data_IF_585050904676
#
_entry.id   IF_585050904676
#
_cell.length_a   1.000
_cell.length_b   1.000
_cell.length_c   1.000
_cell.angle_alpha   90.00
_cell.angle_beta   90.00
_cell.angle_gamma   90.00
#
_symmetry.space_group_name_H-M   'P 1'
#
loop_
_entity.id
_entity.type
_entity.pdbx_description
1 polymer ?
#
# COMPACT_ATOMS: atom_id res chain seq x y z
N UNK A 1 -2.44 6.89 14.33
CA UNK A 1 -3.43 6.76 13.53
C UNK A 1 -4.70 7.30 13.13
N UNK A 2 -5.41 8.33 12.50
CA UNK A 2 -6.55 9.00 12.72
C UNK A 2 -7.52 7.64 12.23
N UNK A 3 -8.67 7.44 12.64
CA UNK A 3 -9.42 6.81 12.43
C UNK A 3 -10.80 7.06 11.49
N UNK A 4 -10.84 7.08 10.21
CA UNK A 4 -11.33 6.95 9.10
C UNK A 4 -12.05 5.99 9.86
N UNK A 5 -13.56 6.64 9.34
CA UNK A 5 -15.27 6.58 9.23
C UNK A 5 -15.64 6.06 7.92
N UNK A 6 -16.70 5.07 7.50
CA UNK A 6 -17.38 4.62 6.44
C UNK A 6 -18.39 4.92 6.90
N UNK A 7 -19.11 6.22 5.74
CA UNK A 7 -20.62 6.30 5.92
C UNK A 7 -21.20 5.40 5.04
N UNK A 8 -22.35 4.51 4.84
CA UNK A 8 -23.12 4.03 4.42
C UNK A 8 -24.40 4.51 3.78
N UNK A 9 -25.21 4.93 2.86
CA UNK A 9 -25.71 5.30 2.25
C UNK A 9 -26.86 4.39 1.21
N UNK A 10 -28.07 3.97 1.97
CA UNK A 10 -28.57 3.26 1.06
C UNK A 10 -29.91 3.57 0.85
N UNK A 11 -30.42 3.63 -0.74
CA UNK A 11 -31.07 4.08 -1.90
C UNK A 11 -32.10 3.26 -2.33
N UNK A 12 -32.91 3.41 -2.46
CA UNK A 12 -34.25 3.07 -3.35
C UNK A 12 -35.19 4.12 -4.17
N UNK A 13 -34.44 3.67 -5.46
CA UNK A 13 -34.68 4.90 -6.35
C UNK A 13 -35.52 3.89 -7.61
N UNK A 14 -37.01 4.55 -7.66
CA UNK A 14 -37.22 3.34 -8.49
C UNK A 14 -36.52 3.57 -10.21
N UNK A 15 -36.68 2.53 -11.05
CA UNK A 15 -36.02 2.21 -12.41
C UNK A 15 -36.49 3.40 -12.75
N UNK A 16 -37.67 3.95 -12.94
CA UNK A 16 -37.93 4.90 -13.87
C UNK A 16 -36.92 6.32 -13.72
N UNK A 17 -36.12 6.82 -12.67
CA UNK A 17 -35.44 7.83 -12.26
C UNK A 17 -34.26 7.67 -12.12
N UNK A 18 -34.01 6.31 -12.52
CA UNK A 18 -32.12 5.85 -12.09
C UNK A 18 -31.06 6.75 -12.99
N UNK A 19 -31.48 6.55 -14.15
CA UNK A 19 -30.52 7.59 -14.94
C UNK A 19 -30.82 9.47 -14.33
N UNK A 20 -31.71 9.92 -13.98
CA UNK A 20 -31.95 11.00 -13.22
C UNK A 20 -30.97 11.08 -12.02
N UNK A 21 -30.79 9.98 -11.48
CA UNK A 21 -30.31 10.33 -9.89
C UNK A 21 -29.02 9.71 -10.11
N UNK A 22 -28.35 9.04 -10.54
CA UNK A 22 -26.76 8.51 -11.42
C UNK A 22 -26.52 10.29 -11.84
N UNK A 23 -27.27 11.15 -12.67
CA UNK A 23 -26.90 12.54 -13.35
C UNK A 23 -26.59 13.41 -12.12
N UNK A 24 -27.20 13.13 -11.41
CA UNK A 24 -27.55 14.27 -9.69
C UNK A 24 -26.60 13.84 -9.00
N UNK A 25 -26.17 12.59 -8.61
CA UNK A 25 -24.98 12.45 -8.06
C UNK A 25 -23.38 12.57 -8.92
N UNK A 26 -23.66 12.11 -9.99
CA UNK A 26 -21.94 12.93 -10.69
C UNK A 26 -22.06 13.99 -10.67
N UNK A 27 -23.19 15.31 -10.37
CA UNK A 27 -22.99 16.61 -10.49
C UNK A 27 -22.29 16.51 -8.89
N UNK A 28 -23.17 15.82 -7.59
CA UNK A 28 -22.74 16.17 -6.08
C UNK A 28 -21.36 15.87 -5.68
N UNK A 29 -20.40 14.61 -6.91
CA UNK A 29 -19.50 13.77 -6.44
C UNK A 29 -18.34 15.03 -6.79
N UNK A 30 -18.21 16.55 -7.38
CA UNK A 30 -17.63 17.72 -7.85
C UNK A 30 -17.25 17.82 -5.99
N UNK A 31 -18.44 17.96 -5.59
CA UNK A 31 -18.07 19.17 -3.98
C UNK A 31 -17.59 17.70 -3.26
N UNK A 32 -18.18 16.50 -3.14
CA UNK A 32 -17.22 15.19 -2.63
C UNK A 32 -15.79 14.92 -2.47
N UNK A 33 -15.13 15.24 -4.16
CA UNK A 33 -13.96 15.04 -4.89
C UNK A 33 -12.65 16.65 -4.19
N UNK A 34 -13.95 17.53 -4.14
CA UNK A 34 -13.26 18.92 -3.13
C UNK A 34 -13.03 18.59 -2.28
N UNK A 35 -13.84 18.05 -0.58
CA UNK A 35 -13.74 18.32 -0.04
C UNK A 35 -12.46 17.93 1.20
N UNK A 36 -11.68 18.35 1.81
CA UNK A 36 -10.67 17.79 2.05
C UNK A 36 -11.01 16.69 3.42
N UNK A 37 -11.86 16.85 4.19
CA UNK A 37 -13.08 15.66 4.61
C UNK A 37 -13.19 14.77 3.85
N UNK A 38 -13.62 14.29 2.78
CA UNK A 38 -13.75 12.91 1.87
C UNK A 38 -12.37 12.24 1.37
N UNK A 39 -12.21 11.40 2.02
CA UNK A 39 -11.12 10.31 1.16
C UNK A 39 -11.72 9.27 0.68
N UNK A 40 -12.41 8.97 0.19
CA UNK A 40 -13.20 8.32 -0.82
C UNK A 40 -14.17 8.21 -1.05
N UNK A 41 -15.40 8.18 -2.45
CA UNK A 41 -16.35 8.11 -2.16
C UNK A 41 -17.08 6.97 -3.22
N UNK A 42 -17.65 5.94 -3.22
CA UNK A 42 -18.43 4.70 -4.55
C UNK A 42 -20.07 4.95 -4.62
N UNK A 43 -20.75 5.44 -5.57
CA UNK A 43 -21.85 4.82 -5.42
C UNK A 43 -22.22 3.65 -6.55
N UNK A 44 -22.74 2.78 -5.96
CA UNK A 44 -22.58 1.37 -6.29
C UNK A 44 -24.44 0.94 -6.87
N UNK A 45 -24.83 0.51 -7.99
CA UNK A 45 -26.17 -0.31 -8.22
C UNK A 45 -26.09 -1.98 -7.42
N UNK A 46 -27.32 -2.32 -6.95
CA UNK A 46 -27.15 -3.83 -7.06
C UNK A 46 -27.56 -4.47 -8.90
N UNK A 47 -26.27 -5.64 -9.03
CA UNK A 47 -27.34 -6.42 -10.03
C UNK A 47 -28.34 -7.37 -10.17
N UNK A 48 -28.62 -7.50 -8.65
CA UNK A 48 -29.68 -8.44 -8.42
C UNK A 48 -31.38 -7.73 -8.37
N UNK A 49 -31.32 -6.24 -7.66
CA UNK A 49 -31.97 -5.27 -7.54
C UNK A 49 -32.16 -4.05 -8.04
N UNK A 50 -32.55 -3.64 -9.01
CA UNK A 50 -32.22 -2.35 -10.48
C UNK A 50 -32.45 -1.31 -9.34
N UNK A 51 -33.21 -1.25 -8.36
CA UNK A 51 -34.01 -0.24 -7.58
C UNK A 51 -33.03 0.34 -6.28
N UNK A 52 -31.91 -0.99 -5.96
CA UNK A 52 -30.82 -1.09 -4.61
C UNK A 52 -29.76 0.26 -5.54
N UNK A 53 -29.15 0.98 -4.50
CA UNK A 53 -28.27 1.99 -4.85
C UNK A 53 -27.34 2.12 -3.36
N UNK A 54 -26.23 1.53 -2.91
CA UNK A 54 -25.34 1.73 -2.08
C UNK A 54 -24.09 2.93 -2.33
N UNK A 55 -24.30 4.04 -1.21
CA UNK A 55 -23.19 5.34 -1.73
C UNK A 55 -22.51 4.65 -0.67
N UNK A 56 -21.02 4.64 -0.91
CA UNK A 56 -19.89 4.49 0.65
C UNK A 56 -19.45 5.59 0.55
N UNK A 57 -19.00 6.82 1.62
CA UNK A 57 -18.02 7.72 1.70
C UNK A 57 -17.14 7.20 2.78
N UNK A 58 -15.77 7.20 2.42
CA UNK A 58 -15.04 7.57 3.40
C UNK A 58 -14.49 8.69 3.87
N UNK A 59 -14.65 9.09 5.22
CA UNK A 59 -14.32 10.08 5.74
C UNK A 59 -13.27 10.51 6.80
N UNK A 60 -12.65 11.19 6.93
CA UNK A 60 -11.21 11.33 8.19
C UNK A 60 -12.30 11.34 9.31
N UNK A 61 -12.64 11.85 9.60
CA UNK A 61 -13.42 10.79 11.02
C UNK A 61 -15.64 11.66 10.65
N UNK A 62 -16.45 10.89 11.38
CA UNK A 62 -17.14 11.39 11.82
C UNK A 62 -17.74 12.72 11.97
N UNK A 63 -16.86 13.14 13.06
CA UNK A 63 -16.87 14.46 12.94
C UNK A 63 -16.38 15.63 12.08
N UNK A 64 -15.96 15.67 11.54
CA UNK A 64 -15.46 15.98 10.01
C UNK A 64 -16.12 16.01 9.08
N UNK A 65 -17.03 15.01 8.89
CA UNK A 65 -18.09 14.72 7.92
C UNK A 65 -19.18 15.98 8.54
N UNK A 66 -19.69 15.78 10.02
CA UNK A 66 -20.55 16.57 10.42
C UNK A 66 -20.23 17.83 10.56
N UNK A 67 -18.89 18.66 11.35
CA UNK A 67 -19.00 19.57 11.75
C UNK A 67 -17.94 20.43 10.48
N UNK A 68 -17.31 19.84 9.98
CA UNK A 68 -16.38 19.90 8.41
C UNK A 68 -17.43 20.25 7.24
N UNK A 69 -17.65 19.09 6.74
CA UNK A 69 -18.26 18.86 5.00
C UNK A 69 -19.50 19.50 5.21
N UNK A 70 -20.37 19.34 6.10
CA UNK A 70 -21.91 19.80 6.16
C UNK A 70 -22.19 20.90 6.63
N UNK A 71 -21.31 21.86 7.26
CA UNK A 71 -20.93 23.41 7.41
C UNK A 71 -20.17 24.01 6.52
N UNK A 72 -19.32 23.36 5.79
CA UNK A 72 -18.64 24.08 4.59
C UNK A 72 -19.56 24.34 3.46
N UNK A 73 -18.96 25.50 2.57
CA UNK A 73 -19.05 26.37 1.55
C UNK A 73 -19.55 25.34 0.06
N UNK A 74 -18.95 24.25 0.35
CA UNK A 74 -19.52 22.88 -0.54
C UNK A 74 -20.77 22.12 -1.00
N UNK A 75 -21.10 22.08 0.48
CA UNK A 75 -22.58 21.46 1.11
C UNK A 75 -23.78 22.15 0.28
N UNK A 76 -24.18 23.15 0.12
CA UNK A 76 -25.33 23.54 -0.46
C UNK A 76 -25.73 23.05 -1.50
N UNK A 77 -24.76 23.42 -2.53
CA UNK A 77 -24.41 22.96 -3.67
C UNK A 77 -24.74 21.14 -4.06
N UNK A 78 -23.99 20.46 -2.99
CA UNK A 78 -24.16 19.06 -2.75
C UNK A 78 -25.56 18.80 -1.96
N UNK A 79 -26.32 19.65 -1.45
CA UNK A 79 -27.25 19.21 -1.08
C UNK A 79 -28.55 19.50 -2.01
N UNK A 80 -28.30 20.54 -2.80
CA UNK A 80 -29.36 20.65 -4.19
C UNK A 80 -29.23 19.73 -4.70
N UNK A 81 -28.17 19.06 -5.47
CA UNK A 81 -28.14 17.86 -6.01
C UNK A 81 -29.08 16.77 -5.70
N UNK A 82 -28.59 16.70 -4.33
CA UNK A 82 -29.29 15.33 -3.47
C UNK A 82 -30.76 15.09 -2.19
N UNK A 83 -31.07 16.62 -2.49
CA UNK A 83 -31.96 16.47 -1.81
C UNK A 83 -33.46 16.07 -2.07
N UNK A 84 -33.81 16.01 -3.42
CA UNK A 84 -35.05 15.09 -4.40
C UNK A 84 -34.86 13.67 -4.26
N UNK A 85 -33.59 13.40 -3.89
CA UNK A 85 -33.78 11.58 -3.62
C UNK A 85 -33.61 11.02 -1.80
N UNK A 86 -34.09 12.41 -0.68
CA UNK A 86 -33.71 12.45 0.32
C UNK A 86 -35.13 11.14 1.25
N UNK A 87 -36.11 11.31 0.43
CA UNK A 87 -37.62 10.16 0.59
C UNK A 87 -36.91 8.78 0.17
N UNK A 88 -36.04 8.64 -0.46
CA UNK A 88 -35.70 7.28 -1.09
C UNK A 88 -34.75 6.72 -0.35
N UNK A 89 -33.91 7.71 0.68
CA UNK A 89 -33.08 6.41 2.04
C UNK A 89 -33.44 5.83 2.68
N UNK A 90 -33.45 4.60 2.02
CA UNK A 90 -33.27 3.45 3.55
C UNK A 90 -32.54 3.57 5.22
N UNK A 91 -31.25 4.11 4.46
CA UNK A 91 -30.22 4.25 5.64
C UNK A 91 -29.76 5.32 5.30
N UNK A 92 -28.95 5.75 6.44
CA UNK A 92 -27.90 6.66 6.06
C UNK A 92 -27.11 6.80 7.52
N UNK A 93 -25.95 6.19 7.77
CA UNK A 93 -25.08 5.71 9.61
C UNK A 93 -23.86 5.72 8.60
N UNK A 94 -23.24 6.33 9.91
CA UNK A 94 -21.36 6.32 10.07
C UNK A 94 -21.04 4.62 10.63
N UNK A 95 -20.09 4.02 10.27
CA UNK A 95 -19.68 2.75 10.49
C UNK A 95 -17.93 2.84 10.61
N UNK A 96 -17.58 2.68 11.65
CA UNK A 96 -16.13 2.40 12.34
C UNK A 96 -15.46 0.72 11.68
N UNK A 97 -14.48 1.16 10.65
CA UNK A 97 -13.90 0.28 10.40
C UNK A 97 -13.35 -1.16 11.51
N UNK A 98 -13.28 -2.38 11.33
CA UNK A 98 -13.20 -3.32 12.33
C UNK A 98 -11.34 -3.44 11.93
N UNK A 99 -10.91 -4.75 13.10
CA UNK A 99 -9.95 -5.44 12.22
C UNK A 99 -9.97 -6.86 11.44
N UNK A 100 -11.20 -6.95 11.08
CA UNK A 100 -11.79 -7.50 10.08
C UNK A 100 -11.72 -7.03 8.79
N UNK A 101 -10.25 -7.20 7.78
CA UNK A 101 -10.47 -6.70 7.17
C UNK A 101 -9.45 -7.68 5.74
N UNK A 102 -9.50 -7.48 4.73
CA UNK A 102 -8.14 -8.19 3.43
C UNK A 102 -8.22 -7.78 1.90
N UNK A 103 -7.52 -8.10 1.48
CA UNK A 103 -7.16 -7.83 0.53
C UNK A 103 -8.03 -9.05 -0.85
N UNK A 104 -8.29 -9.83 -0.53
CA UNK A 104 -8.59 -10.95 -1.01
C UNK A 104 -7.67 -11.63 -2.06
N UNK A 105 -7.82 -12.93 -2.91
CA UNK A 105 -6.98 -13.63 -3.69
C UNK A 105 -7.32 -13.07 -5.31
N UNK A 106 -7.80 -11.81 -5.51
CA UNK A 106 -8.39 -11.97 -7.17
C UNK A 106 -6.60 -11.34 -7.61
N UNK A 107 -6.11 -10.73 -6.94
CA UNK A 107 -4.83 -10.13 -7.06
C UNK A 107 -3.51 -10.75 -6.36
N UNK A 108 -2.60 -11.42 -6.72
CA UNK A 108 -1.65 -12.44 -6.19
C UNK A 108 -0.62 -11.05 -5.52
N UNK A 109 -0.04 -11.94 -4.69
CA UNK A 109 1.30 -10.74 -3.68
C UNK A 109 2.11 -11.14 -4.62
N UNK A 110 3.08 -9.73 -4.36
CA UNK A 110 4.72 -9.75 -5.20
C UNK A 110 5.10 -10.76 -4.88
N UNK A 111 4.94 -11.60 -3.74
CA UNK A 111 5.73 -13.26 -3.38
C UNK A 111 5.31 -13.78 -4.36
N UNK A 112 3.97 -14.44 -4.14
CA UNK A 112 3.13 -15.45 -5.25
C UNK A 112 3.94 -15.24 -6.39
N UNK A 113 3.59 -13.77 -7.57
CA UNK A 113 3.87 -13.22 -8.39
C UNK A 113 5.32 -13.33 -9.12
N UNK A 114 6.52 -13.32 -8.30
CA UNK A 114 7.91 -13.67 -8.24
C UNK A 114 8.34 -15.09 -7.97
N UNK A 115 7.09 -15.88 -7.60
CA UNK A 115 7.24 -17.52 -7.83
C UNK A 115 7.87 -17.97 -6.09
N UNK A 116 7.60 -17.01 -5.16
CA UNK A 116 8.00 -17.83 -3.79
C UNK A 116 9.00 -17.30 -3.21
N UNK A 117 9.38 -18.54 -2.83
CA UNK A 117 10.83 -18.63 -1.83
C UNK A 117 12.07 -19.21 -2.70
N UNK A 118 11.85 -19.90 -3.32
CA UNK A 118 12.83 -20.15 -4.88
C UNK A 118 13.40 -18.80 -5.19
N UNK A 119 12.29 -18.04 -5.54
CA UNK A 119 12.17 -16.92 -6.50
C UNK A 119 13.15 -15.96 -5.89
N UNK A 120 13.22 -15.63 -4.36
CA UNK A 120 13.90 -15.08 -3.46
C UNK A 120 15.27 -15.42 -2.88
N UNK A 121 15.12 -16.54 -2.84
CA UNK A 121 16.73 -17.27 -2.78
C UNK A 121 17.73 -16.71 -3.58
N UNK A 122 17.34 -17.54 -4.90
CA UNK A 122 17.82 -16.92 -6.52
C UNK A 122 18.21 -15.91 -6.55
N UNK A 123 17.61 -14.98 -5.87
CA UNK A 123 17.50 -13.46 -6.08
C UNK A 123 18.99 -12.89 -5.24
N UNK A 124 19.01 -13.22 -3.67
CA UNK A 124 19.84 -12.88 -3.23
C UNK A 124 21.14 -13.49 -3.26
N UNK A 125 21.21 -14.80 -3.58
CA UNK A 125 22.59 -15.23 -3.76
C UNK A 125 23.26 -14.67 -5.26
N UNK A 126 21.95 -14.43 -6.27
CA UNK A 126 23.00 -13.49 -7.45
C UNK A 126 23.52 -12.34 -6.57
N UNK A 127 22.51 -11.96 -5.97
CA UNK A 127 22.79 -10.55 -5.64
C UNK A 127 24.28 -10.24 -5.17
N UNK A 128 23.88 -11.31 -3.76
CA UNK A 128 25.14 -11.18 -2.86
C UNK A 128 26.78 -11.80 -3.28
N UNK A 129 26.70 -12.62 -4.13
CA UNK A 129 27.69 -13.07 -5.18
C UNK A 129 28.21 -11.89 -6.02
N UNK A 130 27.91 -10.95 -6.53
CA UNK A 130 27.78 -9.78 -6.94
C UNK A 130 28.45 -8.18 -5.83
N UNK A 131 27.77 -8.22 -4.50
CA UNK A 131 28.36 -7.37 -3.81
C UNK A 131 29.57 -7.93 -3.10
N UNK A 132 29.61 -8.98 -2.95
CA UNK A 132 31.46 -9.42 -2.56
C UNK A 132 32.68 -8.94 -3.24
N UNK A 133 32.52 -8.92 -4.43
CA UNK A 133 33.26 -8.98 -5.85
C UNK A 133 32.95 -7.21 -6.10
N UNK A 134 32.21 -6.17 -5.42
CA UNK A 134 31.97 -4.74 -5.78
C UNK A 134 33.21 -3.99 -4.95
N UNK A 135 33.73 -3.39 -5.43
CA UNK A 135 35.00 -2.31 -4.92
C UNK A 135 34.33 -1.43 -4.16
N UNK A 136 33.33 -0.91 -3.96
CA UNK A 136 32.03 0.15 -2.72
C UNK A 136 31.43 -0.73 -2.21
N UNK A 137 30.91 -1.34 -2.33
CA UNK A 137 30.06 -2.48 -1.56
C UNK A 137 30.45 -3.72 -0.27
N UNK A 138 31.62 -4.88 -1.27
CA UNK A 138 32.90 -5.59 -0.57
C UNK A 138 33.25 -5.13 0.81
N UNK A 139 33.65 -4.12 1.16
CA UNK A 139 34.02 -3.72 2.37
C UNK A 139 32.94 -3.63 3.25
N UNK A 140 32.07 -3.13 3.19
CA UNK A 140 31.13 -3.41 4.33
C UNK A 140 30.50 -4.48 4.68
N UNK A 141 30.43 -5.34 3.38
CA UNK A 141 30.34 -7.37 3.56
C UNK A 141 31.41 -7.77 3.66
N UNK A 142 32.94 -7.70 4.20
CA UNK A 142 33.99 -8.21 4.67
C UNK A 142 33.96 -9.62 5.48
N UNK A 143 33.17 -9.17 6.42
CA UNK A 143 32.56 -10.17 7.42
C UNK A 143 31.20 -11.04 7.33
N UNK A 144 30.60 -11.32 6.03
CA UNK A 144 29.38 -11.73 5.82
C UNK A 144 29.28 -13.01 6.20
N UNK A 145 28.33 -13.34 6.81
CA UNK A 145 27.38 -14.51 7.52
C UNK A 145 27.38 -15.59 6.32
N UNK A 146 27.71 -16.61 6.26
CA UNK A 146 27.18 -17.65 5.19
C UNK A 146 25.53 -17.21 4.58
N UNK A 147 24.92 -17.00 5.80
CA UNK A 147 23.26 -17.07 6.30
C UNK A 147 22.78 -16.09 5.96
N UNK A 148 23.51 -14.67 5.39
CA UNK A 148 23.06 -13.59 5.25
C UNK A 148 22.14 -13.68 4.12
N UNK A 149 22.23 -14.26 3.28
CA UNK A 149 21.76 -13.97 1.97
C UNK A 149 20.22 -14.86 2.11
N UNK A 150 20.35 -15.69 3.06
CA UNK A 150 18.97 -16.32 2.85
C UNK A 150 18.12 -15.72 4.49
N UNK A 151 18.23 -15.13 5.43
CA UNK A 151 17.75 -13.70 6.06
C UNK A 151 17.36 -12.61 5.41
N UNK A 152 17.98 -12.57 3.97
CA UNK A 152 17.30 -11.55 3.45
C UNK A 152 16.58 -11.54 2.36
N UNK A 153 16.35 -13.20 1.68
CA UNK A 153 15.48 -13.86 1.16
C UNK A 153 13.99 -13.90 2.17
N UNK A 154 14.52 -14.19 3.10
CA UNK A 154 12.77 -14.34 4.05
C UNK A 154 12.37 -12.70 4.37
N UNK A 155 13.36 -11.60 4.67
CA UNK A 155 12.93 -10.16 4.77
C UNK A 155 12.31 -9.93 3.97
N UNK A 156 12.62 -9.83 2.31
CA UNK A 156 11.91 -9.24 0.99
C UNK A 156 10.68 -10.35 1.05
N UNK A 157 10.79 -11.29 1.03
CA UNK A 157 9.95 -12.71 1.03
C UNK A 157 8.40 -12.01 1.92
N UNK A 158 8.73 -11.93 2.97
CA UNK A 158 7.95 -11.30 4.06
C UNK A 158 7.13 -9.98 4.11
N UNK A 159 7.89 -9.06 3.61
CA UNK A 159 7.80 -7.70 3.43
C UNK A 159 6.43 -7.82 1.90
N UNK A 160 6.79 -8.69 1.26
CA UNK A 160 6.23 -8.71 -0.43
C UNK A 160 5.14 -9.74 -0.35
N UNK A 161 4.45 -9.99 0.65
CA UNK A 161 3.24 -10.42 1.36
C UNK A 161 3.49 -12.25 1.03
N UNK A 162 4.66 -12.35 1.55
CA UNK A 162 4.83 -14.40 1.87
C UNK A 162 4.52 -14.51 3.10
N UNK A 163 4.82 -16.07 3.55
CA UNK A 163 5.11 -16.53 5.14
C UNK A 163 5.79 -15.65 6.41
N UNK A 164 5.36 -15.29 7.61
CA UNK A 164 6.24 -14.57 8.45
C UNK A 164 7.44 -14.73 8.90
N UNK A 165 8.88 -15.72 7.57
CA UNK A 165 9.53 -16.14 8.52
C UNK A 165 10.72 -15.47 9.01
N UNK A 166 10.72 -14.30 8.57
CA UNK A 166 11.83 -13.31 8.95
C UNK A 166 11.23 -13.03 10.36
N UNK A 167 9.72 -12.56 10.74
CA UNK A 167 9.82 -12.20 11.77
C UNK A 167 9.73 -13.56 13.25
N UNK A 168 9.64 -14.69 12.20
CA UNK A 168 9.38 -15.54 13.34
C UNK A 168 10.76 -16.52 13.48
N UNK A 169 11.38 -16.04 12.27
CA UNK A 169 12.74 -16.70 12.75
C UNK A 169 13.99 -15.48 13.80
N UNK A 170 13.98 -14.63 13.13
CA UNK A 170 14.90 -13.43 12.65
C UNK A 170 14.69 -12.56 13.75
N UNK A 171 13.22 -12.33 14.29
CA UNK A 171 12.63 -11.20 15.33
C UNK A 171 12.44 -10.16 14.77
N UNK A 172 11.46 -9.85 13.42
CA UNK A 172 11.20 -9.05 12.38
C UNK A 172 11.73 -7.56 12.10
N UNK A 173 11.43 -6.59 12.18
CA UNK A 173 11.77 -5.39 12.11
C UNK A 173 12.75 -4.72 12.75
N UNK A 174 12.79 -5.08 13.83
CA UNK A 174 13.58 -4.33 15.11
C UNK A 174 14.89 -4.90 14.97
N UNK A 175 15.28 -6.11 14.60
CA UNK A 175 16.25 -7.34 14.10
C UNK A 175 16.90 -6.62 12.91
N UNK A 176 16.29 -6.38 12.19
CA UNK A 176 16.58 -5.97 10.81
C UNK A 176 17.19 -4.33 11.01
N UNK A 177 16.82 -3.57 11.45
CA UNK A 177 17.06 -2.22 11.78
C UNK A 177 18.32 -2.14 12.69
N UNK A 178 18.66 -3.55 13.65
CA UNK A 178 20.05 -3.49 14.33
C UNK A 178 21.23 -3.65 13.41
N UNK A 179 20.84 -4.63 12.25
CA UNK A 179 21.61 -4.75 11.16
C UNK A 179 22.63 -3.74 10.89
N UNK A 180 21.48 -2.71 10.70
CA UNK A 180 22.06 -1.35 10.03
C UNK A 180 22.88 -0.62 10.72
N UNK A 181 22.64 -0.24 12.17
CA UNK A 181 23.10 0.57 13.06
C UNK A 181 24.85 0.76 13.25
N UNK A 182 25.24 2.00 12.75
CA UNK A 182 26.63 2.00 12.85
C UNK A 182 27.10 1.91 11.94
N UNK A 183 26.50 1.27 10.76
CA UNK A 183 27.41 0.72 9.42
C UNK A 183 27.92 2.40 8.37
N UNK A 184 26.87 3.27 9.20
CA UNK A 184 27.67 4.74 8.17
C UNK A 184 27.29 4.35 7.07
N UNK A 185 26.03 3.86 6.17
CA UNK A 185 26.07 3.85 4.68
C UNK A 185 26.01 4.90 4.26
N UNK A 186 26.92 5.44 2.93
CA UNK A 186 26.84 6.39 2.70
C UNK A 186 25.74 6.39 1.15
N UNK A 187 25.46 7.86 0.49
CA UNK A 187 24.57 7.31 -0.77
C UNK A 187 25.13 6.81 -2.04
N UNK A 188 26.12 6.85 -1.94
CA UNK A 188 26.92 6.34 -2.97
C UNK A 188 26.65 4.30 -3.18
N UNK A 189 27.21 4.53 -1.98
CA UNK A 189 26.93 2.20 -1.36
C UNK A 189 25.57 2.32 -1.52
N UNK A 190 24.25 3.37 -1.28
CA UNK A 190 23.19 2.95 -1.36
C UNK A 190 22.96 2.40 -2.63
N UNK A 191 23.06 3.56 -3.71
CA UNK A 191 22.48 3.51 -4.72
C UNK A 191 23.42 2.28 -5.50
N UNK A 192 24.42 2.30 -5.65
CA UNK A 192 25.35 1.20 -6.14
C UNK A 192 24.58 -0.58 -5.52
N UNK A 193 24.12 -0.21 -4.42
CA UNK A 193 23.16 -1.78 -3.68
C UNK A 193 21.56 -1.50 -4.70
N UNK A 194 21.36 -0.64 -4.90
CA UNK A 194 19.85 -0.26 -5.39
C UNK A 194 20.25 -0.96 -7.32
N UNK A 195 21.33 -0.85 -8.01
CA UNK A 195 21.77 -0.62 -9.24
C UNK A 195 22.05 -2.60 -8.65
N UNK A 196 22.68 -2.87 -8.22
CA UNK A 196 23.34 -4.60 -8.42
C UNK A 196 22.05 -5.02 -7.86
N UNK A 197 21.14 -5.36 -7.35
CA UNK A 197 20.02 -5.93 -6.76
C UNK A 197 18.84 -5.65 -7.92
N UNK A 198 19.27 -4.95 -8.89
CA UNK A 198 18.12 -4.78 -9.96
C UNK A 198 18.91 -5.50 -11.43
N UNK A 199 19.66 -5.78 -11.32
CA UNK A 199 20.49 -6.14 -11.82
C UNK A 199 20.30 -7.98 -11.61
N UNK A 200 20.90 -8.08 -10.38
CA UNK A 200 20.70 -9.66 -9.66
C UNK A 200 19.22 -10.07 -9.60
N UNK A 201 18.13 -9.49 -9.79
CA UNK A 201 16.89 -9.63 -10.00
C UNK A 201 16.69 -10.12 -11.56
N UNK A 202 17.04 -9.63 -12.61
CA UNK A 202 17.01 -9.85 -14.42
C UNK A 202 17.95 -11.22 -14.34
N UNK A 203 19.42 -11.72 -13.48
CA UNK A 203 19.28 -12.56 -14.00
C UNK A 203 19.24 -13.68 -12.92
N UNK A 204 18.87 -13.31 -12.07
CA UNK A 204 18.10 -14.65 -11.04
C UNK A 204 16.14 -14.64 -11.70
N UNK A 205 16.07 -14.86 -13.08
CA UNK A 205 14.76 -14.57 -13.74
C UNK A 205 13.66 -14.51 -12.49
N UNK A 206 13.57 -13.09 -11.91
CA UNK A 206 12.49 -12.60 -11.58
C UNK A 206 11.70 -11.71 -12.77
N UNK A 207 10.15 -12.00 -12.45
CA UNK A 207 9.31 -11.35 -13.53
C UNK A 207 9.82 -9.84 -13.96
N UNK A 208 9.75 -9.65 -15.28
CA UNK A 208 10.09 -8.65 -15.93
C UNK A 208 8.21 -7.42 -16.55
N UNK A 209 7.47 -7.69 -16.51
CA UNK A 209 6.38 -7.28 -16.29
C UNK A 209 6.75 -5.78 -15.61
N UNK A 210 5.88 -4.69 -16.35
CA UNK A 210 6.31 -3.22 -15.83
C UNK A 210 5.62 -2.94 -14.10
N UNK A 211 3.77 -3.67 -14.16
CA UNK A 211 3.69 -3.45 -12.77
C UNK A 211 4.77 -4.37 -11.60
N UNK A 212 5.17 -5.08 -11.95
CA UNK A 212 6.12 -6.06 -10.85
C UNK A 212 7.50 -5.58 -10.57
N UNK A 213 8.01 -4.78 -11.54
CA UNK A 213 9.29 -4.11 -11.75
C UNK A 213 8.96 -3.22 -11.11
N UNK A 214 8.17 -2.43 -11.35
CA UNK A 214 7.33 -0.76 -10.74
C UNK A 214 7.66 -1.26 -9.32
N UNK A 215 6.81 -2.04 -8.80
CA UNK A 215 6.52 -2.40 -7.41
C UNK A 215 7.81 -2.96 -6.27
N UNK A 216 8.31 -3.48 -7.22
CA UNK A 216 9.90 -3.77 -6.74
C UNK A 216 11.22 -2.46 -6.76
N UNK A 217 10.97 -2.45 -7.62
CA UNK A 217 12.10 -0.80 -7.78
C UNK A 217 11.75 0.03 -6.45
N UNK A 218 10.38 0.33 -6.31
CA UNK A 218 9.65 1.48 -4.92
C UNK A 218 9.55 0.75 -4.02
N UNK A 219 10.06 -0.53 -3.83
CA UNK A 219 9.61 -0.89 -2.40
C UNK A 219 11.62 -0.76 -1.97
N UNK A 220 12.64 -1.44 -2.88
CA UNK A 220 14.12 -1.56 -2.72
C UNK A 220 14.97 0.12 -2.77
N UNK A 221 13.81 1.07 -3.48
CA UNK A 221 14.52 2.33 -3.19
C UNK A 221 13.67 3.18 -1.62
N UNK A 222 12.52 3.07 -1.38
CA UNK A 222 12.26 3.34 -0.27
C UNK A 222 12.70 2.45 1.11
N UNK A 223 13.30 0.91 1.24
CA UNK A 223 13.91 0.31 1.99
C UNK A 223 15.08 0.65 2.09
N UNK A 224 15.99 1.13 1.12
CA UNK A 224 17.23 1.32 1.42
C UNK A 224 17.69 2.88 2.00
N UNK A 225 16.84 3.50 1.79
CA UNK A 225 17.05 5.11 2.54
C UNK A 225 16.48 5.11 3.71
N UNK A 226 15.54 4.28 4.24
CA UNK A 226 15.64 3.71 5.92
C UNK A 226 16.97 2.83 6.36
N UNK A 227 17.25 2.00 5.70
CA UNK A 227 18.86 1.71 5.82
C UNK A 227 20.12 2.90 5.68
N UNK A 228 20.17 3.54 5.38
CA UNK A 228 21.12 5.16 5.24
C UNK A 228 20.69 5.57 6.61
N UNK A 229 19.05 5.73 6.96
CA UNK A 229 18.74 6.60 7.43
C UNK A 229 19.18 6.07 9.53
N UNK A 230 18.67 4.63 9.25
CA UNK A 230 19.10 4.02 10.42
C UNK A 230 21.15 3.38 10.67
N UNK A 231 21.50 3.91 9.72
CA UNK A 231 22.83 3.50 10.25
C UNK A 231 23.71 4.69 10.36
N UNK A 232 22.69 5.45 10.38
CA UNK A 232 23.89 7.00 10.75
C UNK A 232 24.38 7.04 12.29
N UNK A 233 25.01 7.99 12.79
CA UNK A 233 25.64 7.73 14.29
C UNK A 233 25.30 8.32 15.24
N UNK A 234 23.91 9.02 15.08
CA UNK A 234 22.62 9.53 15.82
C UNK A 234 21.40 8.98 15.69
N UNK A 235 21.25 7.98 14.82
CA UNK A 235 19.87 7.11 14.40
C UNK A 235 19.52 6.46 15.85
N UNK A 236 18.49 6.73 16.16
CA UNK A 236 17.43 6.30 17.48
C UNK A 236 16.77 5.37 17.12
N UNK A 237 16.62 4.04 17.57
CA UNK A 237 16.36 2.95 17.89
C UNK A 237 14.61 3.19 17.53
N UNK A 238 14.53 2.62 16.95
CA UNK A 238 12.62 2.66 16.41
C UNK A 238 12.27 2.34 17.47
N UNK A 239 10.71 2.90 17.52
CA UNK A 239 9.62 1.36 18.16
C UNK A 239 9.40 0.66 17.37
N UNK A 240 9.47 -0.76 18.85
CA UNK A 240 9.20 -1.67 17.91
C UNK A 240 7.53 -1.25 16.57
N UNK A 241 8.01 -2.06 15.74
CA UNK A 241 6.79 -1.49 14.66
C UNK A 241 6.75 -2.90 13.65
N UNK A 242 5.78 -3.15 13.28
CA UNK A 242 5.92 -4.44 12.14
C UNK A 242 6.58 -4.91 10.72
N UNK A 243 6.76 -5.81 10.58
CA UNK A 243 7.40 -5.98 9.32
C UNK A 243 6.57 -5.09 8.12
N UNK A 244 6.82 -4.15 7.22
CA UNK A 244 6.57 -3.30 6.39
C UNK A 244 5.68 -4.70 5.42
N UNK A 245 4.16 -4.37 4.68
CA UNK A 245 3.57 -4.47 4.00
C UNK A 245 4.09 -3.61 2.78
N UNK A 246 4.46 -4.34 1.24
CA UNK A 246 4.47 -3.95 0.26
C UNK A 246 3.81 -4.73 -0.40
N UNK A 247 2.95 -4.19 -1.01
CA UNK A 247 2.11 -4.29 -2.70
C UNK A 247 2.18 -3.51 -4.03
N UNK A 248 1.60 -3.53 -4.82
CA UNK A 248 1.82 -3.67 -6.45
C UNK A 248 1.97 -1.96 -6.30
N UNK A 249 1.37 -1.06 -5.69
CA UNK A 249 1.38 0.18 -5.66
C UNK A 249 0.44 0.69 -6.59
N UNK A 250 0.00 2.31 -6.88
CA UNK A 250 -0.81 2.88 -7.43
C UNK A 250 -0.73 2.85 -8.74
N UNK A 251 -0.38 2.77 -9.58
CA UNK A 251 -0.31 2.29 -11.15
C UNK A 251 -1.13 1.37 -11.93
N UNK A 252 -2.47 1.56 -11.95
CA UNK A 252 -3.43 0.80 -12.13
C UNK A 252 -2.92 -0.14 -13.91
N UNK A 253 -2.83 -1.22 -14.20
CA UNK A 253 -2.02 -1.95 -15.46
C UNK A 253 -2.26 -1.18 -16.59
N UNK A 254 -1.60 -0.75 -17.75
CA UNK A 254 -1.12 -0.37 -18.82
C UNK A 254 -2.03 -1.14 -19.60
N UNK A 255 -3.30 -0.91 -20.58
CA UNK A 255 -4.28 -1.35 -20.77
C UNK A 255 -3.95 -1.62 -22.52
N UNK A 256 -2.30 -0.97 -23.36
CA UNK A 256 -2.59 -0.78 -24.52
C UNK A 256 -2.46 0.42 -25.34
#
# INVERSE_FOLDING_TARGET
MTTQTVEYIRYRIPETQSAEFLAAFTRAAAQLAAAPQCVDYELARSEEDFEHYILRITWTSTEDHIDGFRKSDLFPDFLAETRPYAANTDEARHYKPTSVRGTGASVPSLYDWAGGADAFARLTDVFYAKVVEDDLLGPLFADLPAEHADHVALWIGEVFGGPAGYSEQQGGHGHMVAKHVGKNISEPQRRRWVELIQDAADEAGLPTDAEFRSAFCAYVEWGTRLAVYFSGPDAARPAEQPVPRWNWGAAPPYQG
#
